data_IF_395309653956
#
_entry.id   IF_395309653956
#
_cell.length_a   1.000
_cell.length_b   1.000
_cell.length_c   1.000
_cell.angle_alpha   90.00
_cell.angle_beta   90.00
_cell.angle_gamma   90.00
#
_symmetry.space_group_name_H-M   'P 1'
#
loop_
_entity.id
_entity.type
_entity.pdbx_description
1 polymer ?
#
# COMPACT_ATOMS: atom_id res chain seq x y z
N UNK A 1 -9.55 -20.52 11.27
CA UNK A 1 -10.18 -19.26 11.09
C UNK A 1 -10.63 -18.73 9.83
N UNK A 2 -11.15 -17.02 10.32
CA UNK A 2 -12.50 -16.69 9.25
C UNK A 2 -11.92 -15.18 9.01
N UNK A 3 -12.03 -15.04 7.53
CA UNK A 3 -11.98 -13.32 7.51
C UNK A 3 -13.93 -12.80 7.75
N UNK A 4 -13.72 -12.01 8.00
CA UNK A 4 -15.18 -11.49 8.27
C UNK A 4 -15.30 -9.75 7.36
N UNK A 5 -15.79 -10.05 6.23
CA UNK A 5 -15.75 -8.87 5.34
C UNK A 5 -16.54 -7.47 5.71
N UNK A 6 -16.53 -6.66 5.30
CA UNK A 6 -17.38 -5.40 5.16
C UNK A 6 -18.60 -5.24 4.98
N UNK A 7 -18.59 -6.23 4.64
CA UNK A 7 -20.44 -6.28 3.98
C UNK A 7 -21.08 -7.78 4.95
N UNK A 8 -20.06 -7.67 6.27
CA UNK A 8 -20.34 -9.34 7.21
C UNK A 8 -20.48 -10.49 6.26
N UNK A 9 -20.43 -10.84 5.31
CA UNK A 9 -19.66 -11.65 4.31
C UNK A 9 -18.73 -12.99 5.18
N UNK A 10 -18.62 -13.82 5.42
CA UNK A 10 -17.43 -15.02 5.98
C UNK A 10 -16.77 -15.41 4.54
N UNK A 11 -15.19 -15.86 4.93
CA UNK A 11 -14.76 -16.80 4.37
C UNK A 11 -13.76 -17.71 5.13
N UNK A 12 -14.28 -18.89 5.13
CA UNK A 12 -13.09 -19.51 5.99
C UNK A 12 -11.30 -20.00 5.28
N UNK A 13 -10.63 -18.92 6.34
CA UNK A 13 -9.01 -19.13 5.56
C UNK A 13 -8.12 -19.77 6.66
N UNK A 14 -6.86 -20.07 5.86
CA UNK A 14 -5.79 -20.52 6.85
C UNK A 14 -4.97 -19.70 7.38
N UNK A 15 -4.73 -18.59 7.23
CA UNK A 15 -3.91 -17.57 6.85
C UNK A 15 -4.46 -16.06 6.27
N UNK A 16 -4.17 -14.99 6.75
CA UNK A 16 -4.20 -13.26 6.45
C UNK A 16 -2.71 -12.63 7.34
N UNK A 17 -1.83 -12.87 6.06
CA UNK A 17 -0.34 -12.46 6.80
C UNK A 17 0.04 -11.25 5.89
N UNK A 18 0.91 -9.98 6.25
CA UNK A 18 1.59 -9.32 5.39
C UNK A 18 3.15 -9.80 5.34
N UNK A 19 2.89 -9.47 3.89
CA UNK A 19 4.17 -9.59 3.14
C UNK A 19 5.22 -8.45 2.25
N UNK A 20 5.71 -7.78 3.46
CA UNK A 20 6.08 -6.08 2.87
C UNK A 20 4.10 -5.30 3.25
N UNK A 21 3.68 -4.79 2.07
CA UNK A 21 2.84 -4.55 2.13
C UNK A 21 1.73 -4.93 1.29
N UNK A 22 1.90 -6.12 0.69
CA UNK A 22 0.97 -7.06 0.75
C UNK A 22 0.48 -7.94 1.42
N UNK A 23 -0.91 -7.64 1.69
CA UNK A 23 -1.83 -8.35 2.21
C UNK A 23 -2.17 -10.28 1.60
N UNK A 24 -1.37 -11.16 1.94
CA UNK A 24 -1.39 -12.57 1.61
C UNK A 24 -2.67 -12.94 2.75
N UNK A 25 -3.60 -13.66 1.64
CA UNK A 25 -5.08 -14.83 1.96
C UNK A 25 -4.64 -15.96 1.48
N UNK A 26 -4.79 -16.84 2.33
CA UNK A 26 -4.81 -18.39 1.78
C UNK A 26 -6.34 -19.03 2.66
N UNK A 27 -6.89 -19.84 1.61
CA UNK A 27 -8.12 -20.47 1.80
C UNK A 27 -8.18 -21.81 0.98
N UNK A 28 -8.58 -22.90 1.53
CA UNK A 28 -9.40 -24.15 0.45
C UNK A 28 -10.75 -24.35 0.44
N UNK A 29 -11.10 -23.30 0.53
CA UNK A 29 -12.85 -23.60 1.04
C UNK A 29 -13.46 -22.26 -0.39
N UNK A 30 -12.84 -21.91 -1.63
CA UNK A 30 -13.43 -21.08 -2.14
C UNK A 30 -12.81 -21.77 -4.06
N UNK A 31 -13.63 -21.47 -4.62
CA UNK A 31 -13.13 -21.25 -5.97
C UNK A 31 -12.38 -20.06 -6.69
N UNK A 32 -11.30 -20.34 -6.98
CA UNK A 32 -10.33 -19.23 -7.92
C UNK A 32 -11.63 -18.19 -8.47
N UNK A 33 -12.88 -19.07 -9.15
CA UNK A 33 -13.70 -17.61 -9.90
C UNK A 33 -14.43 -16.76 -8.37
N UNK A 34 -14.89 -17.65 -7.84
CA UNK A 34 -15.38 -17.21 -6.28
C UNK A 34 -14.76 -15.79 -5.56
N UNK A 35 -13.29 -16.42 -5.49
CA UNK A 35 -11.99 -15.34 -4.63
C UNK A 35 -12.06 -14.25 -6.03
N UNK A 36 -12.00 -14.45 -7.39
CA UNK A 36 -11.98 -13.39 -8.06
C UNK A 36 -12.80 -12.13 -7.80
N UNK A 37 -14.39 -12.89 -7.65
CA UNK A 37 -15.31 -12.25 -7.77
C UNK A 37 -15.48 -11.31 -6.62
N UNK A 38 -15.03 -12.04 -5.33
CA UNK A 38 -15.22 -11.58 -4.10
C UNK A 38 -14.38 -10.01 -4.08
N UNK A 39 -13.41 -10.80 -4.26
CA UNK A 39 -11.78 -9.46 -3.58
C UNK A 39 -11.15 -8.10 -4.69
N UNK A 40 -12.43 -8.46 -5.74
CA UNK A 40 -12.72 -7.29 -6.71
C UNK A 40 -13.74 -6.58 -6.65
N UNK A 41 -14.66 -6.83 -5.03
CA UNK A 41 -15.56 -6.25 -5.01
C UNK A 41 -15.20 -5.13 -3.59
N UNK A 42 -14.91 -3.67 -4.21
CA UNK A 42 -14.43 -2.68 -3.47
C UNK A 42 -15.05 -2.74 -1.93
N UNK A 43 -16.28 -2.76 -2.04
CA UNK A 43 -17.42 -2.51 -1.08
C UNK A 43 -16.78 -3.38 -0.03
N UNK A 44 -16.60 -4.35 -0.21
CA UNK A 44 -16.79 -6.06 0.64
C UNK A 44 -15.07 -5.51 0.88
N UNK A 45 -14.26 -5.14 0.65
CA UNK A 45 -12.53 -5.58 0.65
C UNK A 45 -12.41 -4.10 1.50
N UNK A 46 -13.06 -2.84 1.57
CA UNK A 46 -12.59 -2.15 2.41
C UNK A 46 -12.47 -2.40 3.86
N UNK A 47 -12.68 -3.55 4.24
CA UNK A 47 -12.36 -3.72 5.76
C UNK A 47 -12.11 -5.00 5.72
N UNK A 48 -11.36 -5.93 6.26
CA UNK A 48 -11.01 -7.22 7.16
C UNK A 48 -10.97 -7.31 8.17
N UNK A 49 -11.57 -8.40 8.73
CA UNK A 49 -11.79 -8.88 10.15
C UNK A 49 -11.28 -9.90 10.22
N UNK A 50 -10.01 -10.68 11.36
CA UNK A 50 -9.86 -11.58 11.23
C UNK A 50 -9.96 -12.52 12.08
N UNK A 51 -11.09 -13.35 12.74
CA UNK A 51 -11.61 -13.55 13.48
C UNK A 51 -10.90 -15.06 13.67
N UNK A 52 -10.21 -15.81 15.07
CA UNK A 52 -9.90 -17.33 15.51
C UNK A 52 -11.02 -17.06 16.52
N UNK A 53 -11.25 -18.11 17.02
CA UNK A 53 -12.34 -19.04 17.71
C UNK A 53 -13.10 -17.43 18.68
N UNK A 54 -13.24 -17.17 17.74
CA UNK A 54 -14.48 -15.43 18.30
C UNK A 54 -13.87 -14.47 18.78
N UNK A 55 -12.75 -14.52 18.50
CA UNK A 55 -11.58 -13.11 18.58
C UNK A 55 -11.25 -12.60 17.39
N UNK A 56 -11.70 -11.08 17.42
CA UNK A 56 -10.87 -10.50 16.22
C UNK A 56 -9.43 -10.48 16.62
N UNK A 57 -8.47 -10.86 15.78
CA UNK A 57 -6.88 -10.77 16.09
C UNK A 57 -6.06 -9.89 15.30
N UNK A 58 -6.94 -9.52 14.27
CA UNK A 58 -6.54 -8.57 12.71
C UNK A 58 -7.41 -7.96 12.32
N UNK A 59 -7.26 -6.35 11.84
CA UNK A 59 -8.20 -5.68 10.96
C UNK A 59 -7.39 -5.05 10.32
N UNK A 60 -7.59 -5.21 8.64
CA UNK A 60 -7.21 -4.61 7.64
C UNK A 60 -7.85 -3.70 7.04
N UNK A 61 -7.35 -2.45 6.87
CA UNK A 61 -8.28 -1.57 6.10
C UNK A 61 -7.88 -1.28 4.50
N UNK A 62 -8.92 -1.19 3.76
CA UNK A 62 -8.65 -0.79 2.27
C UNK A 62 -7.82 -1.34 1.56
N UNK A 63 -7.86 -2.34 1.66
CA UNK A 63 -6.90 -3.30 0.83
C UNK A 63 -7.67 -4.05 0.09
N UNK A 64 -7.82 -3.04 -1.04
CA UNK A 64 -9.00 -3.00 -2.30
C UNK A 64 -8.70 -3.72 -3.36
N UNK A 65 -6.85 -3.21 -3.59
CA UNK A 65 -6.52 -4.06 -4.97
C UNK A 65 -5.97 -5.03 -5.20
N UNK A 66 -6.85 -5.79 -5.54
CA UNK A 66 -6.57 -7.04 -6.30
C UNK A 66 -5.39 -6.48 -6.95
N UNK A 67 -4.13 -7.85 -6.66
CA UNK A 67 -2.86 -8.03 -7.21
C UNK A 67 -2.95 -9.08 -8.16
N UNK A 68 -2.96 -10.52 -7.21
CA UNK A 68 -3.17 -11.60 -8.04
C UNK A 68 -4.02 -12.91 -7.55
N UNK A 69 -4.07 -13.86 -7.67
CA UNK A 69 -4.21 -15.61 -7.41
C UNK A 69 -3.41 -16.69 -7.62
N UNK A 70 -3.51 -17.15 -6.25
CA UNK A 70 -1.94 -17.90 -6.76
C UNK A 70 -2.22 -19.39 -5.82
N UNK A 71 -2.20 -20.46 -6.92
CA UNK A 71 -2.11 -21.61 -6.87
C UNK A 71 -1.14 -22.28 -5.69
N UNK A 72 -1.34 -23.07 -4.82
CA UNK A 72 0.15 -23.58 -3.71
C UNK A 72 -0.51 -25.22 -3.70
N UNK A 73 0.53 -25.81 -3.20
CA UNK A 73 0.86 -27.38 -3.26
C UNK A 73 -0.43 -27.72 -2.29
N UNK A 74 -1.40 -29.16 -2.74
CA UNK A 74 -2.34 -29.36 -2.01
C UNK A 74 -4.00 -28.97 -2.48
N UNK A 75 -3.73 -27.83 -3.80
CA UNK A 75 -5.15 -26.78 -3.62
C UNK A 75 -5.61 -26.45 -3.23
N UNK A 76 -4.35 -25.44 -2.55
CA UNK A 76 -4.86 -23.92 -1.80
C UNK A 76 -4.52 -23.18 -2.44
N UNK A 77 -5.75 -21.90 -2.37
CA UNK A 77 -5.85 -20.99 -3.34
C UNK A 77 -5.11 -19.67 -2.40
N UNK A 78 -3.99 -19.10 -2.73
CA UNK A 78 -4.25 -17.35 -2.22
C UNK A 78 -4.39 -16.22 -3.20
N UNK A 79 -5.03 -15.32 -2.22
CA UNK A 79 -5.04 -13.75 -2.65
C UNK A 79 -3.77 -13.06 -1.83
N UNK A 80 -3.89 -11.74 -3.15
CA UNK A 80 -2.89 -11.05 -2.59
C UNK A 80 -3.43 -10.10 -3.28
N UNK A 81 -3.17 -8.87 -2.06
CA UNK A 81 -3.78 -7.24 -2.04
C UNK A 81 -2.90 -6.74 -1.28
N UNK A 82 -2.74 -5.35 -2.23
CA UNK A 82 -2.43 -3.62 -1.92
C UNK A 82 -3.33 -2.74 -1.21
N UNK A 83 -3.08 -2.08 -0.35
CA UNK A 83 -3.66 -1.14 0.06
C UNK A 83 -3.92 -0.18 -0.51
N UNK A 84 -4.87 0.31 -0.76
CA UNK A 84 -5.30 2.14 -1.90
C UNK A 84 -4.10 2.75 -1.66
N UNK A 85 -3.48 3.13 -2.99
CA UNK A 85 -2.39 4.28 -2.55
C UNK A 85 -0.56 3.72 -1.87
N UNK A 86 -0.97 1.70 -1.90
CA UNK A 86 0.09 1.60 -1.43
C UNK A 86 1.22 0.40 -2.49
N UNK A 87 0.55 0.46 -3.73
CA UNK A 87 1.17 -0.06 -5.20
C UNK A 87 2.82 0.34 -5.56
N UNK A 88 2.95 -0.73 -5.76
CA UNK A 88 5.06 -0.47 -5.71
C UNK A 88 4.86 1.01 -6.91
N UNK A 89 3.78 1.30 -8.02
CA UNK A 89 3.62 1.96 -9.16
C UNK A 89 3.60 3.70 -8.66
N UNK A 90 2.06 3.14 -7.82
CA UNK A 90 1.60 4.63 -6.37
C UNK A 90 3.12 5.14 -6.06
N UNK A 91 3.48 4.34 -5.35
CA UNK A 91 5.18 4.73 -4.85
C UNK A 91 6.00 5.07 -5.15
N UNK A 92 6.28 4.65 -6.56
CA UNK A 92 7.27 5.43 -6.92
C UNK A 92 6.65 6.34 -7.63
N UNK A 93 5.77 6.70 -7.82
CA UNK A 93 4.82 8.11 -8.57
C UNK A 93 5.42 8.98 -7.27
N UNK A 94 4.95 8.92 -6.23
CA UNK A 94 4.83 9.49 -4.89
C UNK A 94 6.70 10.35 -4.69
N UNK A 95 7.46 9.13 -4.67
CA UNK A 95 8.73 9.18 -4.37
C UNK A 95 9.35 9.74 -5.37
N UNK A 96 9.13 9.81 -6.86
CA UNK A 96 9.46 10.68 -7.98
C UNK A 96 9.09 12.27 -7.57
N UNK A 97 8.20 12.57 -7.11
CA UNK A 97 7.19 13.56 -7.47
C UNK A 97 8.31 14.53 -6.04
N UNK A 98 8.45 13.42 -4.76
CA UNK A 98 9.49 14.11 -3.66
C UNK A 98 10.78 14.35 -3.79
N UNK A 99 11.04 13.69 -5.06
CA UNK A 99 12.92 14.15 -5.59
C UNK A 99 12.57 15.44 -6.06
N UNK A 100 11.65 15.58 -7.15
CA UNK A 100 11.66 17.10 -7.64
C UNK A 100 11.31 18.07 -6.79
N UNK A 101 10.41 18.19 -6.14
CA UNK A 101 10.35 18.91 -5.00
C UNK A 101 11.37 19.61 -4.11
N UNK A 102 11.92 18.41 -4.08
CA UNK A 102 13.18 18.37 -2.98
C UNK A 102 14.41 19.36 -4.03
N UNK A 103 14.31 18.85 -5.04
CA UNK A 103 15.46 19.38 -6.03
C UNK A 103 15.11 21.00 -6.75
N UNK A 104 13.86 21.05 -6.90
CA UNK A 104 13.34 22.23 -6.58
C UNK A 104 13.70 23.54 -5.72
N UNK A 105 13.36 22.72 -4.34
CA UNK A 105 14.19 23.57 -3.34
C UNK A 105 15.34 23.81 -3.16
N UNK A 106 16.31 23.07 -3.09
CA UNK A 106 17.74 23.11 -2.80
C UNK A 106 18.35 23.99 -4.29
N UNK A 107 17.35 24.20 -5.71
CA UNK A 107 18.15 24.49 -6.68
C UNK A 107 17.52 26.30 -5.82
N UNK A 108 16.34 26.49 -5.54
CA UNK A 108 16.18 27.86 -4.77
C UNK A 108 17.27 28.77 -3.72
N UNK A 109 17.35 27.50 -3.01
CA UNK A 109 18.15 27.90 -1.95
C UNK A 109 19.34 28.42 -2.49
N UNK A 110 20.01 27.44 -3.18
CA UNK A 110 21.16 27.49 -3.64
C UNK A 110 21.71 29.17 -4.46
N UNK A 111 20.46 29.17 -5.21
CA UNK A 111 20.06 30.61 -5.70
C UNK A 111 20.26 31.69 -4.86
N UNK A 112 19.09 31.91 -3.99
CA UNK A 112 19.04 32.60 -2.91
C UNK A 112 20.53 32.75 -2.10
N UNK A 113 21.45 31.73 -1.90
CA UNK A 113 22.57 31.90 -1.30
C UNK A 113 23.60 32.31 -2.24
N UNK A 114 23.80 32.24 -3.38
CA UNK A 114 24.63 32.87 -4.64
C UNK A 114 24.20 34.32 -4.52
N UNK A 115 22.80 34.71 -4.67
CA UNK A 115 23.01 36.60 -4.59
C UNK A 115 23.16 37.15 -3.17
N UNK A 116 22.87 36.30 -2.29
CA UNK A 116 23.88 36.70 -0.86
C UNK A 116 25.15 37.08 -0.98
N UNK A 117 25.83 35.90 -1.61
CA UNK A 117 27.39 36.05 -1.56
C UNK A 117 27.85 37.10 -2.28
N UNK A 118 27.12 36.91 -3.49
CA UNK A 118 27.31 38.35 -4.73
C UNK A 118 27.49 39.89 -3.88
N UNK A 119 26.08 39.79 -3.09
CA UNK A 119 26.07 41.21 -2.46
C UNK A 119 27.26 41.63 -1.23
N UNK A 120 27.47 40.34 -0.55
CA UNK A 120 29.06 40.94 0.15
C UNK A 120 30.07 41.03 -0.33
N UNK A 121 30.39 40.21 -1.49
CA UNK A 121 31.59 40.57 -2.04
C UNK A 121 31.56 41.78 -2.78
N UNK A 122 30.57 42.45 -3.31
CA UNK A 122 30.19 43.92 -3.95
C UNK A 122 30.70 45.06 -2.80
N UNK A 123 30.34 44.72 -1.74
CA UNK A 123 30.39 45.73 -0.71
C UNK A 123 31.63 45.90 -0.38
N UNK A 124 32.69 44.97 -0.23
CA UNK A 124 34.07 45.25 -0.02
C UNK A 124 35.03 46.03 -0.79
N UNK A 125 34.29 46.27 -2.02
CA UNK A 125 34.91 47.12 -3.06
C UNK A 125 34.83 48.84 -3.10
N UNK A 126 34.46 49.07 -1.78
CA UNK A 126 33.74 50.44 -1.78
C UNK A 126 34.51 50.98 -0.34
N UNK A 127 35.80 51.11 -0.13
CA UNK A 127 36.61 51.43 1.15
C UNK A 127 38.36 51.72 1.00
#
# INVERSE_FOLDING_TARGET
MKIIFNDAAELQIQSATLIGNLLQIKTVSATQEELRAKFSDEFACRMFQIEERGQIIATYENYTQLYRLEEYTGGILGVAMYKVGETPEERLEEIEADVEHTNADLQMAIAELTMLIATMQGGVAGV
#
